data_IF_677413787886
#
_entry.id   IF_677413787886
#
_cell.length_a   1.000
_cell.length_b   1.000
_cell.length_c   1.000
_cell.angle_alpha   90.00
_cell.angle_beta   90.00
_cell.angle_gamma   90.00
#
_symmetry.space_group_name_H-M   'P 1'
#
loop_
_entity.id
_entity.type
_entity.pdbx_description
1 polymer ?
#
# COMPACT_ATOMS: atom_id res chain seq x y z
N UNK A 1 -32.16 8.99 -20.64
CA UNK A 1 -31.09 9.38 -20.10
C UNK A 1 -30.96 8.71 -19.38
N UNK A 2 -28.98 8.43 -19.51
CA UNK A 2 -28.63 7.43 -18.37
C UNK A 2 -26.89 6.96 -18.50
N UNK A 3 -26.13 8.36 -19.25
CA UNK A 3 -24.90 7.32 -19.93
C UNK A 3 -23.87 9.08 -19.12
N UNK A 4 -24.70 10.31 -19.60
CA UNK A 4 -24.18 11.33 -19.80
C UNK A 4 -24.11 11.65 -18.03
N UNK A 5 -25.52 11.57 -17.59
CA UNK A 5 -25.45 11.80 -15.89
C UNK A 5 -24.98 11.41 -15.34
N UNK A 6 -24.46 9.94 -15.49
CA UNK A 6 -23.56 8.46 -14.58
C UNK A 6 -22.05 8.95 -14.72
N UNK A 7 -21.81 9.81 -16.03
CA UNK A 7 -20.31 10.40 -16.28
C UNK A 7 -20.11 11.37 -15.17
N UNK A 8 -20.67 12.53 -15.38
CA UNK A 8 -20.65 13.53 -14.72
C UNK A 8 -21.11 13.27 -13.40
N UNK A 9 -21.56 12.39 -12.48
CA UNK A 9 -21.79 12.16 -10.86
C UNK A 9 -20.25 11.67 -10.71
N UNK A 10 -19.80 10.94 -11.47
CA UNK A 10 -18.25 10.22 -11.57
C UNK A 10 -17.14 11.40 -11.45
N UNK A 11 -17.51 12.34 -12.42
CA UNK A 11 -16.36 13.00 -12.45
C UNK A 11 -16.82 14.01 -11.12
N UNK A 12 -17.52 14.16 -11.01
CA UNK A 12 -17.44 15.10 -9.49
C UNK A 12 -16.89 14.32 -8.21
N UNK A 13 -17.54 12.97 -8.13
CA UNK A 13 -17.04 12.39 -7.39
C UNK A 13 -15.24 12.53 -7.19
N UNK A 14 -14.84 12.32 -8.65
CA UNK A 14 -13.09 12.29 -8.49
C UNK A 14 -12.82 13.96 -8.40
N UNK A 15 -13.58 14.52 -8.68
CA UNK A 15 -13.12 16.14 -8.35
C UNK A 15 -13.06 16.19 -6.64
N UNK A 16 -14.28 15.61 -6.07
CA UNK A 16 -14.39 15.57 -4.67
C UNK A 16 -13.31 14.97 -3.87
N UNK A 17 -13.09 14.22 -4.21
CA UNK A 17 -11.79 12.98 -4.09
C UNK A 17 -10.52 13.73 -3.97
N UNK A 18 -10.05 14.34 -5.03
CA UNK A 18 -8.77 15.18 -5.57
C UNK A 18 -8.83 16.29 -4.23
N UNK A 19 -10.14 17.10 -4.17
CA UNK A 19 -10.00 18.36 -3.32
C UNK A 19 -9.95 17.99 -1.35
N UNK A 20 -10.42 16.41 -1.23
CA UNK A 20 -9.98 16.11 0.06
C UNK A 20 -9.13 15.61 0.06
N UNK A 21 -8.55 14.91 -0.89
CA UNK A 21 -6.97 14.46 -0.82
C UNK A 21 -5.47 15.86 -0.57
N UNK A 22 -6.19 16.69 -1.56
CA UNK A 22 -5.42 18.29 -1.70
C UNK A 22 -5.25 18.83 0.04
N UNK A 23 -6.55 18.61 0.48
CA UNK A 23 -6.87 19.35 2.06
C UNK A 23 -6.14 18.58 3.27
N UNK A 24 -6.37 17.19 2.77
CA UNK A 24 -5.28 15.99 3.98
C UNK A 24 -3.82 16.31 3.65
N UNK A 25 -3.34 16.61 2.52
CA UNK A 25 -1.92 16.68 2.62
C UNK A 25 -1.74 18.24 2.62
N UNK A 26 -2.39 19.20 2.70
CA UNK A 26 -1.84 21.05 3.24
C UNK A 26 -1.53 20.59 4.75
N UNK A 27 -3.03 20.03 5.32
CA UNK A 27 -2.91 19.57 7.01
C UNK A 27 -2.17 18.94 7.45
N UNK A 28 -1.54 17.78 6.93
CA UNK A 28 -0.41 17.33 7.01
C UNK A 28 0.91 17.84 6.93
N UNK A 29 0.87 18.63 5.67
CA UNK A 29 2.40 19.19 5.55
C UNK A 29 2.19 20.88 6.51
N UNK A 30 1.58 21.46 7.18
CA UNK A 30 0.99 22.00 8.46
C UNK A 30 1.31 21.53 9.80
N UNK A 31 0.88 20.11 9.91
CA UNK A 31 2.05 18.91 11.25
C UNK A 31 3.42 18.89 11.12
N UNK A 32 3.62 19.04 9.58
CA UNK A 32 4.89 18.60 9.50
C UNK A 32 5.69 19.76 9.79
N UNK A 33 5.74 20.99 9.13
CA UNK A 33 6.15 21.91 9.69
C UNK A 33 6.35 22.59 10.67
N UNK A 34 5.73 22.06 11.90
CA UNK A 34 5.52 22.23 13.19
C UNK A 34 7.48 22.41 13.60
N UNK A 35 7.70 21.49 13.11
CA UNK A 35 9.35 21.53 13.55
C UNK A 35 10.52 21.99 12.96
N UNK A 36 10.11 22.57 11.11
CA UNK A 36 11.29 23.72 10.99
C UNK A 36 11.00 25.05 11.45
N UNK A 37 11.82 25.07 12.74
CA UNK A 37 12.53 26.06 13.81
C UNK A 37 13.06 26.77 12.73
N UNK A 38 12.70 28.04 11.88
CA UNK A 38 13.04 29.07 11.02
C UNK A 38 13.89 29.81 12.04
N UNK A 39 15.16 30.37 12.36
CA UNK A 39 15.66 30.75 13.07
C UNK A 39 15.41 31.79 13.11
N UNK A 40 14.70 32.44 14.32
CA UNK A 40 14.16 34.34 14.52
C UNK A 40 15.65 35.07 13.94
N UNK A 41 15.42 35.68 13.24
CA UNK A 41 17.03 36.53 12.79
C UNK A 41 16.56 37.91 13.04
N UNK A 42 15.26 38.21 13.32
CA UNK A 42 14.68 38.97 14.10
C UNK A 42 16.13 39.93 15.42
N UNK A 43 16.42 39.07 16.09
CA UNK A 43 17.67 39.32 17.42
C UNK A 43 19.21 40.06 16.44
N UNK A 44 19.18 38.91 15.81
CA UNK A 44 20.32 39.01 14.61
C UNK A 44 20.33 40.81 13.66
N UNK A 45 19.32 40.98 13.33
CA UNK A 45 19.12 42.13 12.25
C UNK A 45 18.93 43.17 13.26
N UNK A 46 18.03 42.88 14.41
CA UNK A 46 18.63 43.95 15.63
C UNK A 46 19.41 44.86 16.01
N UNK A 47 20.53 43.50 16.23
CA UNK A 47 21.94 44.24 16.61
C UNK A 47 22.91 44.73 15.36
N UNK A 48 22.61 43.83 13.80
CA UNK A 48 23.15 44.27 12.76
C UNK A 48 22.91 46.57 13.20
N UNK A 49 21.14 46.94 12.99
CA UNK A 49 20.65 48.04 12.78
C UNK A 49 21.53 48.82 13.61
N UNK A 50 21.54 48.42 15.24
CA UNK A 50 22.41 49.09 15.97
C UNK A 50 23.75 48.97 15.87
N UNK A 51 24.62 48.54 14.87
CA UNK A 51 25.80 48.23 14.82
C UNK A 51 25.78 49.12 13.60
N UNK A 52 25.29 49.45 13.07
CA UNK A 52 24.94 50.46 11.92
C UNK A 52 24.67 52.03 12.28
N UNK A 53 24.01 52.15 13.26
CA UNK A 53 23.93 53.42 13.55
C UNK A 53 24.48 53.64 14.71
N UNK A 54 25.25 53.04 15.33
CA UNK A 54 27.13 53.10 15.81
C UNK A 54 27.82 53.49 14.81
N UNK A 55 27.95 53.26 13.40
CA UNK A 55 28.87 53.25 12.13
C UNK A 55 29.01 54.58 11.81
N UNK A 56 27.40 55.10 11.72
CA UNK A 56 26.96 56.55 11.09
C UNK A 56 27.93 57.80 11.98
N UNK A 57 28.02 57.58 13.28
CA UNK A 57 28.65 58.82 14.17
C UNK A 57 30.33 58.20 13.93
N UNK A 58 30.81 57.24 13.64
CA UNK A 58 32.23 56.80 13.01
C UNK A 58 32.79 57.40 11.93
N UNK A 59 33.86 57.39 11.65
CA UNK A 59 34.90 57.25 10.58
C UNK A 59 34.51 56.19 9.46
N UNK A 60 33.53 56.50 8.07
CA UNK A 60 33.58 55.42 7.66
C UNK A 60 34.42 54.27 6.91
N UNK A 61 35.77 54.57 6.17
CA UNK A 61 36.63 53.76 5.83
C UNK A 61 37.64 52.72 6.38
N UNK A 62 37.74 52.74 7.82
CA UNK A 62 38.19 51.39 8.24
C UNK A 62 37.66 50.44 8.44
N UNK A 63 35.89 50.65 8.58
CA UNK A 63 35.13 49.80 9.06
C UNK A 63 34.28 48.78 8.15
N UNK A 64 34.30 49.68 6.83
CA UNK A 64 33.61 49.39 5.93
C UNK A 64 34.53 48.34 5.61
N UNK A 65 36.00 48.02 5.40
CA UNK A 65 36.35 46.78 4.81
C UNK A 65 36.84 46.05 6.02
N UNK A 66 36.41 45.85 7.06
CA UNK A 66 35.91 44.99 7.99
C UNK A 66 34.68 44.01 7.41
N UNK A 67 33.92 44.66 7.31
CA UNK A 67 31.97 44.61 7.14
C UNK A 67 32.54 43.64 5.57
N UNK A 68 33.03 44.27 4.86
CA UNK A 68 33.38 43.28 3.42
C UNK A 68 33.89 42.31 3.64
N UNK A 69 34.80 42.50 4.51
CA UNK A 69 35.24 41.20 4.86
C UNK A 69 35.09 40.12 5.72
N UNK A 70 33.80 40.28 6.30
CA UNK A 70 33.27 39.18 7.44
C UNK A 70 32.16 38.99 6.51
N UNK A 71 31.24 39.91 5.15
CA UNK A 71 30.58 39.66 4.44
C UNK A 71 31.03 38.33 3.26
N UNK A 72 32.39 38.90 3.24
CA UNK A 72 33.03 37.71 2.33
C UNK A 72 33.34 36.18 3.12
N UNK A 73 33.56 36.39 4.44
CA UNK A 73 33.42 34.93 5.11
C UNK A 73 31.89 34.48 4.81
N UNK A 74 30.92 35.21 5.27
CA UNK A 74 29.38 34.36 5.45
C UNK A 74 29.30 33.95 3.87
N UNK A 75 29.85 34.60 2.94
CA UNK A 75 29.77 34.37 1.54
C UNK A 75 30.32 32.78 1.31
N UNK A 76 31.30 32.84 2.38
CA UNK A 76 32.45 31.51 1.94
C UNK A 76 32.04 30.40 2.71
N UNK A 77 30.91 30.49 3.10
CA UNK A 77 30.41 29.25 4.09
C UNK A 77 30.00 28.56 2.81
N UNK A 78 30.14 27.06 2.57
CA UNK A 78 29.47 26.58 2.09
C UNK A 78 27.74 26.35 2.27
N UNK A 79 26.94 27.08 1.61
CA UNK A 79 25.41 26.44 1.81
C UNK A 79 25.38 25.45 1.67
N UNK A 80 24.67 24.55 2.39
CA UNK A 80 24.53 22.91 2.07
C UNK A 80 23.25 23.13 2.01
N UNK A 81 22.76 23.37 1.27
CA UNK A 81 21.39 22.92 0.40
C UNK A 81 21.10 21.50 0.25
N UNK A 82 20.30 21.38 1.56
CA UNK A 82 20.22 19.36 1.78
C UNK A 82 19.33 19.31 0.38
N UNK A 83 20.30 18.71 -0.27
CA UNK A 83 19.70 17.87 -1.50
C UNK A 83 18.84 17.40 -1.13
N UNK A 84 17.70 16.77 -1.42
CA UNK A 84 16.70 15.37 -0.99
C UNK A 84 17.16 14.39 -2.66
N UNK A 85 18.19 13.95 -2.56
CA UNK A 85 17.86 12.64 -3.12
C UNK A 85 17.53 11.32 -2.88
N UNK A 86 16.18 10.89 -3.27
CA UNK A 86 15.63 9.83 -3.15
C UNK A 86 16.24 8.44 -3.63
N UNK A 87 17.69 8.38 -3.09
CA UNK A 87 18.25 7.13 -3.29
C UNK A 87 17.99 5.84 -3.12
N UNK A 88 17.31 4.82 -4.33
CA UNK A 88 16.81 3.81 -3.92
C UNK A 88 17.73 2.81 -3.30
N UNK A 89 18.34 3.26 -3.02
CA UNK A 89 19.67 2.40 -2.41
C UNK A 89 20.28 3.42 -1.19
N UNK A 90 20.67 3.07 -0.11
CA UNK A 90 21.06 3.46 1.43
C UNK A 90 22.77 3.90 0.50
N UNK A 91 23.35 5.14 0.63
CA UNK A 91 24.92 5.20 0.40
C UNK A 91 25.45 4.70 1.78
N UNK A 92 24.64 4.86 2.63
CA UNK A 92 25.80 3.75 3.79
C UNK A 92 25.17 2.92 4.96
N UNK A 93 26.32 2.05 5.02
CA UNK A 93 25.98 0.81 5.17
C UNK A 93 24.92 -0.11 4.30
N UNK A 94 25.11 -0.22 3.39
CA UNK A 94 24.37 -1.11 2.19
C UNK A 94 24.82 -2.26 2.59
N UNK A 95 25.56 -3.19 3.16
CA UNK A 95 25.78 -4.43 3.96
C UNK A 95 24.66 -4.98 4.39
N UNK A 96 24.33 -3.98 5.57
CA UNK A 96 23.58 -4.06 6.56
C UNK A 96 21.77 -4.28 6.06
N UNK A 97 21.63 -3.63 5.54
CA UNK A 97 20.37 -3.71 4.47
C UNK A 97 19.58 -4.43 3.48
N UNK A 98 20.76 -4.88 3.05
CA UNK A 98 20.88 -6.36 1.80
C UNK A 98 20.80 -7.28 2.75
N UNK A 99 21.47 -7.57 4.11
CA UNK A 99 21.21 -9.15 4.96
C UNK A 99 19.81 -8.67 5.61
N UNK A 100 19.57 -7.97 5.92
CA UNK A 100 18.40 -7.42 6.57
C UNK A 100 17.02 -8.28 5.50
N UNK A 101 16.95 -7.27 4.29
CA UNK A 101 16.12 -7.45 2.89
C UNK A 101 16.01 -9.00 3.03
N UNK A 102 17.48 -9.31 1.96
CA UNK A 102 17.53 -10.43 1.28
C UNK A 102 17.32 -11.39 2.59
N UNK A 103 18.08 -11.38 3.73
CA UNK A 103 18.32 -12.31 4.54
C UNK A 103 17.21 -12.70 5.52
N UNK A 104 16.07 -11.72 5.88
CA UNK A 104 14.78 -11.91 6.63
C UNK A 104 13.63 -11.54 6.02
N UNK A 105 13.92 -10.44 5.26
CA UNK A 105 12.41 -10.07 4.52
C UNK A 105 11.72 -11.13 3.56
N UNK A 106 12.72 -11.24 2.51
CA UNK A 106 12.42 -11.87 1.15
C UNK A 106 12.09 -13.28 1.19
N UNK A 107 12.70 -13.95 2.51
CA UNK A 107 12.53 -15.71 2.59
C UNK A 107 11.51 -15.42 3.16
N UNK A 108 10.95 -14.99 4.33
CA UNK A 108 9.63 -14.60 5.05
C UNK A 108 8.83 -14.60 3.94
N UNK A 109 9.00 -13.38 2.92
CA UNK A 109 7.70 -13.17 2.02
C UNK A 109 7.02 -14.09 1.25
N UNK A 110 8.43 -14.73 0.28
CA UNK A 110 8.11 -15.87 -0.29
C UNK A 110 7.62 -17.52 0.59
N UNK A 111 7.86 -17.49 1.46
CA UNK A 111 7.14 -18.35 2.44
C UNK A 111 5.55 -18.49 2.41
N UNK A 112 5.23 -17.08 3.10
CA UNK A 112 4.05 -16.69 3.09
C UNK A 112 2.86 -17.02 1.77
N UNK A 113 3.86 -16.53 0.90
CA UNK A 113 3.11 -16.61 -0.82
C UNK A 113 3.24 -18.03 -0.84
N UNK A 114 4.18 -19.09 -0.77
CA UNK A 114 3.82 -20.61 -0.76
C UNK A 114 2.94 -20.83 0.27
N UNK A 115 2.78 -20.75 1.25
CA UNK A 115 1.93 -21.17 2.55
C UNK A 115 0.22 -20.66 1.70
N UNK A 116 0.25 -19.51 1.84
CA UNK A 116 -0.67 -18.79 0.82
C UNK A 116 -1.40 -19.46 -0.31
N UNK A 117 -0.70 -19.55 -1.16
CA UNK A 117 -0.74 -20.53 -1.98
C UNK A 117 -1.02 -22.07 -1.90
N UNK A 118 -0.01 -22.57 -1.24
CA UNK A 118 -0.79 -24.28 -0.58
C UNK A 118 -1.98 -24.47 0.09
N UNK A 119 -2.21 -22.98 0.99
CA UNK A 119 -3.23 -23.10 1.60
C UNK A 119 -4.86 -23.30 0.76
N UNK A 120 -4.91 -22.13 -0.26
CA UNK A 120 -5.80 -22.28 -1.34
C UNK A 120 -5.79 -23.68 -2.37
N UNK A 121 -4.54 -24.30 -2.45
CA UNK A 121 -4.40 -25.86 -3.54
C UNK A 121 -5.21 -26.67 -2.22
N UNK A 122 -5.33 -26.44 -1.07
CA UNK A 122 -5.45 -27.15 0.25
C UNK A 122 -6.97 -27.56 0.19
N UNK A 123 -7.44 -26.44 0.36
CA UNK A 123 -8.75 -25.97 0.59
C UNK A 123 -9.91 -26.97 -0.74
N UNK A 124 -9.14 -26.23 -2.22
CA UNK A 124 -9.61 -27.02 -3.51
C UNK A 124 -9.58 -28.27 -3.57
N UNK A 125 -8.13 -29.13 -2.88
CA UNK A 125 -8.29 -30.39 -3.24
C UNK A 125 -9.44 -31.24 -2.10
N UNK A 126 -9.40 -30.42 -0.81
CA UNK A 126 -10.05 -31.09 -0.34
C UNK A 126 -11.93 -31.34 -0.46
N UNK A 127 -12.23 -30.22 -0.97
CA UNK A 127 -12.92 -29.89 -2.11
C UNK A 127 -13.99 -30.76 -2.95
N UNK A 128 -12.53 -31.12 -4.02
CA UNK A 128 -12.83 -32.22 -4.66
C UNK A 128 -12.74 -33.59 -3.87
N UNK A 129 -11.77 -33.59 -2.77
CA UNK A 129 -11.98 -35.16 -2.13
C UNK A 129 -14.02 -35.51 -1.47
N UNK A 130 -14.43 -34.71 -0.79
CA UNK A 130 -15.61 -34.42 -0.34
C UNK A 130 -16.36 -34.87 -1.55
N UNK A 131 -16.44 -34.32 -2.94
CA UNK A 131 -17.27 -34.64 -3.89
C UNK A 131 -17.15 -35.93 -4.30
N UNK A 132 -15.70 -36.38 -4.42
CA UNK A 132 -15.20 -37.74 -4.66
C UNK A 132 -16.16 -39.10 -3.65
N UNK A 133 -16.01 -38.55 -1.89
CA UNK A 133 -16.91 -39.39 -1.19
C UNK A 133 -17.90 -39.53 -1.38
N UNK A 134 -18.74 -38.23 -1.80
CA UNK A 134 -20.41 -38.13 -1.85
C UNK A 134 -20.89 -39.04 -3.53
N UNK A 135 -20.04 -39.05 -4.36
CA UNK A 135 -20.35 -39.91 -5.02
C UNK A 135 -20.17 -41.14 -5.22
N UNK A 136 -18.71 -41.56 -4.54
CA UNK A 136 -18.43 -42.86 -4.38
C UNK A 136 -19.67 -43.60 -3.65
N UNK A 137 -20.44 -42.91 -2.46
CA UNK A 137 -21.30 -43.20 -1.37
C UNK A 137 -22.65 -43.26 -2.33
N UNK A 138 -23.15 -42.56 -3.49
CA UNK A 138 -24.08 -42.07 -4.47
C UNK A 138 -23.79 -43.68 -5.53
N UNK A 139 -22.68 -43.69 -6.03
CA UNK A 139 -22.74 -44.89 -7.06
C UNK A 139 -22.88 -45.92 -6.26
N UNK A 140 -22.71 -46.64 -4.96
CA UNK A 140 -22.89 -47.30 -4.06
C UNK A 140 -24.36 -47.56 -4.41
N UNK A 141 -25.17 -46.43 -3.70
CA UNK A 141 -27.00 -46.46 -4.21
C UNK A 141 -27.24 -46.80 -5.35
N UNK A 142 -27.03 -46.22 -6.47
CA UNK A 142 -26.99 -46.52 -7.61
C UNK A 142 -26.87 -48.12 -7.92
N UNK A 143 -25.57 -48.54 -7.78
CA UNK A 143 -25.26 -50.02 -8.00
C UNK A 143 -26.62 -50.77 -7.06
N UNK A 144 -26.43 -50.79 -6.18
CA UNK A 144 -27.65 -51.75 -5.22
C UNK A 144 -28.69 -51.38 -5.86
N UNK A 145 -29.50 -50.37 -6.16
CA UNK A 145 -30.76 -50.35 -7.03
C UNK A 145 -30.74 -50.81 -8.32
N UNK A 146 -29.87 -50.94 -9.09
CA UNK A 146 -29.89 -51.50 -10.43
C UNK A 146 -29.77 -52.99 -10.00
N UNK A 147 -29.03 -54.02 -8.97
CA UNK A 147 -28.98 -55.01 -8.44
C UNK A 147 -30.39 -55.63 -8.43
N UNK A 148 -30.86 -54.24 -7.46
CA UNK A 148 -32.34 -55.21 -6.93
C UNK A 148 -33.18 -54.95 -8.42
N UNK A 149 -33.11 -54.00 -9.24
CA UNK A 149 -33.93 -54.50 -10.32
C UNK A 149 -33.63 -55.16 -11.32
N UNK A 150 -32.68 -55.50 -11.18
CA UNK A 150 -32.46 -56.80 -11.97
C UNK A 150 -32.85 -57.75 -11.49
N UNK A 151 -32.70 -58.30 -10.56
CA UNK A 151 -33.52 -59.27 -9.47
C UNK A 151 -34.69 -59.12 -8.92
N UNK A 152 -35.42 -57.97 -9.59
CA UNK A 152 -37.31 -57.97 -9.16
C UNK A 152 -37.72 -58.74 -10.34
N UNK A 153 -38.15 -60.13 -9.44
CA UNK A 153 -39.18 -61.10 -10.38
C UNK A 153 -40.84 -60.48 -11.03
N UNK A 154 -40.94 -59.54 -10.03
CA UNK A 154 -42.26 -59.29 -10.05
C UNK A 154 -42.60 -57.98 -11.07
N UNK A 155 -42.95 -57.71 -12.29
CA UNK A 155 -43.24 -56.97 -13.27
C UNK A 155 -44.06 -55.41 -12.73
N UNK A 156 -44.63 -55.69 -11.17
CA UNK A 156 -45.32 -54.28 -10.84
C UNK A 156 -44.18 -53.59 -10.04
N UNK A 157 -43.35 -54.41 -9.32
CA UNK A 157 -42.15 -53.51 -8.86
C UNK A 157 -41.53 -52.82 -9.33
N UNK A 158 -40.66 -53.67 -10.66
CA UNK A 158 -40.32 -52.99 -11.96
C UNK A 158 -40.75 -51.75 -12.31
N UNK A 159 -41.87 -51.84 -12.54
CA UNK A 159 -42.76 -50.76 -13.08
C UNK A 159 -42.49 -49.56 -12.16
N UNK A 160 -43.25 -49.78 -10.80
CA UNK A 160 -42.60 -48.85 -9.99
C UNK A 160 -41.77 -48.58 -9.59
N UNK A 161 -40.09 -48.89 -10.06
CA UNK A 161 -39.03 -48.57 -9.51
C UNK A 161 -38.56 -47.50 -10.90
N UNK A 162 -39.06 -48.23 -12.35
CA UNK A 162 -38.70 -47.28 -13.23
C UNK A 162 -39.59 -46.07 -13.41
N UNK A 163 -40.51 -45.84 -12.38
CA UNK A 163 -41.72 -44.76 -12.11
C UNK A 163 -41.03 -43.61 -10.79
N UNK A 164 -40.54 -44.50 -10.07
CA UNK A 164 -39.16 -43.73 -8.72
C UNK A 164 -38.01 -43.17 -9.42
N UNK A 165 -37.45 -43.84 -10.49
CA UNK A 165 -36.55 -43.10 -11.14
C UNK A 165 -36.58 -42.12 -12.01
N UNK A 166 -37.34 -41.97 -12.72
CA UNK A 166 -38.06 -41.45 -13.53
C UNK A 166 -38.97 -39.56 -12.56
N UNK A 167 -38.50 -39.82 -11.42
CA UNK A 167 -39.62 -38.74 -10.35
C UNK A 167 -38.23 -37.76 -10.00
N UNK A 168 -37.38 -39.19 -9.56
CA UNK A 168 -36.11 -38.71 -8.93
C UNK A 168 -35.37 -37.79 -9.77
N UNK A 169 -34.62 -38.40 -11.26
CA UNK A 169 -34.50 -37.47 -12.41
C UNK A 169 -35.18 -36.10 -12.84
N UNK A 170 -36.16 -35.75 -12.97
CA UNK A 170 -37.24 -34.65 -13.07
C UNK A 170 -36.82 -33.98 -12.36
#
# INVERSE_FOLDING_TARGET
MNNTEEKLENIEDVLQQLVISINRFSQQEVKRQGEMRIPDYTERLDQIYKELSELKQGNPQTELHQLVEQLKKLKSEPRTVKQHRLLLFPETNQGQYYKIVFGRLLPWGLLFVATTYCFSLGQKALDVWKIKDYNDRADQYVKAWLYLDEHAENKVIKKRMAEAWQKANR
#
